data_IF_184369157950
#
_entry.id   IF_184369157950
#
_cell.length_a   1.000
_cell.length_b   1.000
_cell.length_c   1.000
_cell.angle_alpha   90.00
_cell.angle_beta   90.00
_cell.angle_gamma   90.00
#
_symmetry.space_group_name_H-M   'P 1'
#
loop_
_entity.id
_entity.type
_entity.pdbx_description
1 polymer ?
#
# COMPACT_ATOMS: atom_id res chain seq x y z
N UNK A 1 -11.43 -12.51 5.51
CA UNK A 1 -10.18 -12.11 6.24
C UNK A 1 -10.31 -11.09 7.73
N UNK A 2 -10.09 -11.42 9.00
CA UNK A 2 -10.73 -10.56 9.79
C UNK A 2 -10.09 -9.62 10.02
N UNK A 3 -9.21 -9.37 9.92
CA UNK A 3 -8.18 -7.84 10.03
C UNK A 3 -8.82 -6.74 8.78
N UNK A 4 -8.24 -5.90 9.11
CA UNK A 4 -8.41 -4.62 7.70
C UNK A 4 -7.07 -4.85 6.69
N UNK A 5 -7.24 -4.69 5.58
CA UNK A 5 -6.01 -4.44 4.76
C UNK A 5 -6.10 -5.32 3.33
N UNK A 6 -5.47 -5.58 2.65
CA UNK A 6 -5.42 -6.72 1.60
C UNK A 6 -4.87 -7.96 1.48
N UNK A 7 -5.64 -8.46 0.81
CA UNK A 7 -5.30 -9.98 0.74
C UNK A 7 -4.85 -10.59 -0.98
N UNK A 8 -3.69 -11.23 -1.05
CA UNK A 8 -3.30 -11.41 -2.31
C UNK A 8 -2.42 -12.45 -2.04
N UNK A 9 -2.98 -13.08 -3.77
CA UNK A 9 -2.32 -14.67 -3.92
C UNK A 9 -0.60 -14.60 -4.08
N UNK A 10 0.05 -15.38 -3.53
CA UNK A 10 1.53 -15.36 -3.06
C UNK A 10 2.12 -16.73 -4.50
N UNK A 11 3.21 -16.43 -5.54
CA UNK A 11 2.82 -17.61 -5.98
C UNK A 11 4.72 -17.16 -6.24
N UNK A 12 5.33 -16.10 -5.17
CA UNK A 12 7.15 -16.56 -4.91
C UNK A 12 7.18 -16.01 -3.56
N UNK A 13 7.72 -16.67 -2.92
CA UNK A 13 8.00 -16.65 -1.73
C UNK A 13 9.16 -15.91 -1.37
N UNK A 14 10.05 -15.88 -2.03
CA UNK A 14 11.04 -14.73 -1.75
C UNK A 14 11.04 -13.30 -2.06
N UNK A 15 10.11 -13.32 -2.93
CA UNK A 15 9.36 -11.58 -2.89
C UNK A 15 8.30 -11.57 -1.84
N UNK A 16 7.93 -12.58 -1.56
CA UNK A 16 7.56 -12.12 -0.30
C UNK A 16 7.84 -11.60 1.05
N UNK A 17 8.91 -12.73 1.41
CA UNK A 17 9.59 -12.57 2.49
C UNK A 17 10.20 -11.25 2.46
N UNK A 18 10.31 -10.44 1.08
CA UNK A 18 11.19 -9.14 1.18
C UNK A 18 10.08 -8.58 1.10
N UNK A 19 8.56 -8.31 0.66
CA UNK A 19 7.54 -7.87 1.06
C UNK A 19 7.67 -7.33 2.48
N UNK A 20 7.65 -8.92 3.15
CA UNK A 20 7.30 -8.39 4.43
C UNK A 20 8.52 -8.32 6.00
N UNK A 21 9.77 -7.84 5.14
CA UNK A 21 10.49 -7.00 6.11
C UNK A 21 10.59 -6.15 5.32
N UNK A 22 9.82 -5.62 4.38
CA UNK A 22 9.73 -4.00 3.85
C UNK A 22 8.70 -3.72 5.15
N UNK A 23 7.47 -4.29 5.69
CA UNK A 23 6.39 -3.80 6.03
C UNK A 23 6.09 -4.24 7.66
N UNK A 24 7.69 -4.63 8.05
CA UNK A 24 8.34 -4.63 9.52
C UNK A 24 9.20 -3.42 9.68
N UNK A 25 9.68 -2.94 8.32
CA UNK A 25 10.06 -1.67 8.81
C UNK A 25 9.28 -0.17 8.59
N UNK A 26 8.23 -0.46 7.61
CA UNK A 26 6.99 0.76 7.65
C UNK A 26 6.17 0.19 8.94
N UNK A 27 6.34 -0.90 9.50
CA UNK A 27 5.66 -0.93 10.58
C UNK A 27 6.60 0.10 11.79
N UNK A 28 7.75 -0.27 11.99
CA UNK A 28 8.76 0.16 12.59
C UNK A 28 8.14 1.56 13.22
N UNK A 29 8.96 2.74 11.26
CA UNK A 29 8.74 3.73 11.38
C UNK A 29 7.22 4.12 12.39
N UNK A 30 6.02 4.05 11.51
CA UNK A 30 4.34 4.35 12.04
C UNK A 30 5.03 4.03 13.95
N UNK A 31 5.11 2.73 14.51
CA UNK A 31 5.26 2.97 15.62
C UNK A 31 6.15 3.81 16.16
N UNK A 32 7.44 4.31 16.00
CA UNK A 32 8.03 4.99 16.37
C UNK A 32 7.69 6.74 16.34
N UNK A 33 6.70 6.86 15.41
CA UNK A 33 6.62 8.32 15.06
C UNK A 33 7.99 8.75 13.99
N UNK A 34 9.04 8.10 13.71
CA UNK A 34 10.23 8.98 13.37
C UNK A 34 9.99 8.46 11.45
N UNK A 35 9.86 8.88 11.22
CA UNK A 35 9.68 8.42 9.50
C UNK A 35 10.81 9.00 8.94
N UNK A 36 11.41 7.97 8.14
CA UNK A 36 12.27 8.37 7.18
C UNK A 36 12.48 9.05 5.86
N UNK A 37 13.23 9.54 5.16
CA UNK A 37 12.84 10.54 3.94
C UNK A 37 12.90 9.02 3.28
N UNK A 38 11.22 9.54 1.92
CA UNK A 38 11.44 8.43 1.06
C UNK A 38 12.30 7.91 -0.07
N UNK A 39 13.09 8.55 -0.10
CA UNK A 39 14.60 8.42 -0.50
C UNK A 39 14.79 7.21 -0.22
N UNK A 40 14.97 6.95 1.08
CA UNK A 40 15.87 6.13 1.85
C UNK A 40 14.92 4.45 2.00
N UNK A 41 13.62 4.58 1.02
CA UNK A 41 12.47 3.47 0.94
C UNK A 41 13.35 2.65 -0.42
N UNK A 42 14.27 3.61 -1.17
CA UNK A 42 14.74 3.02 -2.92
C UNK A 42 15.64 1.77 -2.14
N UNK A 43 16.58 1.89 -1.25
CA UNK A 43 17.34 0.82 -1.06
C UNK A 43 16.80 -0.64 -0.53
N UNK A 44 15.32 -0.47 0.09
CA UNK A 44 14.90 -1.40 0.20
C UNK A 44 13.79 -2.32 -0.42
N UNK A 45 13.82 -1.50 -1.59
CA UNK A 45 12.64 -2.22 -2.61
C UNK A 45 13.70 -2.96 -3.70
N UNK A 46 13.57 -3.90 -4.19
CA UNK A 46 14.60 -4.86 -5.45
C UNK A 46 13.96 -3.68 -6.54
N UNK A 47 14.82 -3.56 -7.47
CA UNK A 47 15.32 -2.95 -8.97
C UNK A 47 13.90 -3.59 -9.58
N UNK A 48 13.65 -4.55 -9.53
CA UNK A 48 12.44 -5.27 -10.23
C UNK A 48 11.37 -4.52 -10.12
N UNK A 49 10.87 -4.47 -8.44
CA UNK A 49 9.38 -4.02 -8.04
C UNK A 49 9.77 -2.62 -8.80
N UNK A 50 10.92 -1.88 -8.22
CA UNK A 50 10.99 -0.18 -8.22
C UNK A 50 10.54 0.22 -9.85
N UNK A 51 10.67 -0.89 -10.96
CA UNK A 51 10.45 -0.40 -12.52
C UNK A 51 8.61 -0.82 -12.35
N UNK A 52 8.03 -0.92 -11.81
CA UNK A 52 6.32 -1.59 -11.46
C UNK A 52 5.95 0.45 -11.68
N UNK A 53 6.85 1.06 -10.58
CA UNK A 53 6.31 2.42 -10.09
C UNK A 53 5.83 3.38 -11.22
N UNK A 54 5.42 4.60 -10.93
CA UNK A 54 5.78 5.80 -11.57
C UNK A 54 6.51 6.33 -10.96
N UNK A 55 7.38 7.35 -11.46
CA UNK A 55 8.70 7.79 -11.28
C UNK A 55 8.65 9.48 -11.49
N UNK A 56 7.64 10.07 -10.93
CA UNK A 56 7.66 11.65 -11.52
C UNK A 56 8.89 12.55 -11.20
N UNK A 57 8.91 13.55 -12.20
CA UNK A 57 10.13 14.52 -12.18
C UNK A 57 9.62 15.15 -11.05
N UNK A 58 10.83 15.88 -10.36
CA UNK A 58 10.20 16.96 -9.12
C UNK A 58 8.93 17.79 -9.34
N UNK A 59 9.36 18.63 -10.70
CA UNK A 59 8.53 19.92 -11.39
C UNK A 59 7.05 19.11 -11.16
N UNK A 60 7.12 17.70 -11.79
CA UNK A 60 5.38 17.32 -12.22
C UNK A 60 5.20 16.98 -10.21
N UNK A 61 5.91 16.37 -9.82
CA UNK A 61 5.56 16.31 -8.07
C UNK A 61 5.14 17.85 -7.68
N UNK A 62 6.54 19.04 -7.44
CA UNK A 62 5.91 19.94 -7.23
C UNK A 62 4.20 20.64 -8.00
N UNK A 63 3.80 20.51 -8.78
CA UNK A 63 2.55 20.74 -9.67
C UNK A 63 1.35 19.88 -8.75
N UNK A 64 1.44 18.52 -8.53
CA UNK A 64 0.70 17.57 -8.26
C UNK A 64 0.50 17.76 -6.63
N UNK A 65 1.26 18.11 -6.23
CA UNK A 65 1.46 19.14 -4.78
C UNK A 65 0.64 20.34 -4.22
N UNK A 66 0.76 21.55 -5.60
CA UNK A 66 0.30 22.62 -5.89
C UNK A 66 -1.46 22.02 -5.88
N UNK A 67 -1.76 21.37 -6.68
CA UNK A 67 -3.18 21.06 -7.17
C UNK A 67 -3.74 20.10 -6.04
N UNK A 68 -2.95 19.65 -5.26
CA UNK A 68 -3.34 19.09 -3.81
C UNK A 68 -4.14 20.23 -2.76
N UNK A 69 -3.72 21.03 -2.79
CA UNK A 69 -3.83 22.07 -1.57
C UNK A 69 -5.31 22.88 -1.89
N UNK A 70 -5.44 22.90 -3.27
CA UNK A 70 -6.56 23.58 -3.86
C UNK A 70 -7.68 22.48 -3.95
N UNK A 71 -8.22 21.36 -3.92
CA UNK A 71 -8.84 19.96 -4.35
C UNK A 71 -9.41 19.57 -3.02
N UNK A 72 -10.79 18.90 -3.01
CA UNK A 72 -11.41 18.64 -2.16
C UNK A 72 -10.83 17.06 -1.44
N UNK A 73 -10.50 16.93 -0.42
CA UNK A 73 -9.80 15.68 0.32
C UNK A 73 -10.97 14.43 -0.48
N UNK A 74 -10.78 13.97 -1.52
CA UNK A 74 -11.41 12.14 -2.26
C UNK A 74 -10.60 11.14 -1.45
N UNK A 75 -11.33 10.14 -0.72
CA UNK A 75 -10.62 9.44 -0.62
C UNK A 75 -11.20 7.87 -1.57
N UNK A 76 -10.24 7.90 -3.13
CA UNK A 76 -10.67 6.46 -3.52
C UNK A 76 -10.78 5.67 -3.25
N UNK A 77 -12.14 4.86 -3.71
CA UNK A 77 -12.70 3.77 -3.59
C UNK A 77 -11.08 2.34 -3.97
N UNK A 78 -11.57 0.85 -3.42
CA UNK A 78 -10.38 0.38 -3.57
C UNK A 78 -10.59 -0.03 -5.28
N UNK A 79 -11.46 -0.33 -5.65
CA UNK A 79 -11.81 -0.56 -6.93
C UNK A 79 -10.91 0.28 -7.81
N UNK A 80 -10.99 1.99 -7.67
CA UNK A 80 -10.31 2.86 -8.81
C UNK A 80 -8.47 3.02 -8.11
N UNK A 81 -8.27 1.94 -7.33
CA UNK A 81 -6.57 1.64 -6.93
C UNK A 81 -5.93 0.63 -7.57
N UNK A 82 -6.70 -0.52 -8.32
CA UNK A 82 -6.39 -1.71 -8.90
C UNK A 82 -5.77 -1.82 -10.28
N UNK A 83 -4.51 -1.90 -10.07
CA UNK A 83 -3.76 -1.72 -11.01
C UNK A 83 -3.26 -0.49 -11.51
N UNK A 84 -4.20 0.79 -10.58
CA UNK A 84 -3.39 2.37 -10.65
C UNK A 84 -1.81 2.30 -11.16
N UNK A 85 -1.18 2.87 -11.48
CA UNK A 85 0.26 3.19 -11.96
C UNK A 85 0.27 4.55 -10.47
N UNK A 86 0.95 3.63 -9.28
CA UNK A 86 1.47 4.91 -8.13
C UNK A 86 2.70 5.23 -8.47
N UNK A 87 2.97 6.49 -7.73
CA UNK A 87 4.27 7.16 -7.95
C UNK A 87 5.02 6.16 -6.50
N UNK A 88 6.03 5.93 -7.11
CA UNK A 88 6.83 4.99 -5.70
C UNK A 88 7.14 5.99 -3.82
N UNK A 89 7.56 7.08 -4.15
CA UNK A 89 7.34 7.83 -2.85
C UNK A 89 6.21 8.42 -2.70
N UNK A 90 5.13 8.55 -3.10
CA UNK A 90 3.71 8.21 -2.70
C UNK A 90 3.06 7.44 -2.16
N UNK A 91 3.56 6.55 -2.55
CA UNK A 91 3.05 5.00 -1.79
C UNK A 91 3.60 4.67 -0.23
N UNK A 92 5.03 5.26 0.25
CA UNK A 92 5.01 5.24 1.56
C UNK A 92 4.75 6.80 2.33
N UNK A 93 4.51 7.92 1.78
CA UNK A 93 4.05 9.02 2.30
C UNK A 93 2.86 8.52 2.92
N UNK A 94 2.01 8.18 1.84
CA UNK A 94 0.56 7.95 1.90
C UNK A 94 0.22 7.13 3.04
N UNK A 95 1.16 5.52 3.30
CA UNK A 95 1.31 4.93 4.30
C UNK A 95 1.81 5.86 5.92
N UNK A 96 2.66 6.41 5.36
CA UNK A 96 2.78 7.48 6.71
C UNK A 96 1.77 8.21 7.27
N UNK A 97 0.92 8.97 6.37
CA UNK A 97 0.11 10.08 6.69
C UNK A 97 -1.29 9.61 6.96
N UNK A 98 -1.51 8.10 6.77
CA UNK A 98 -2.92 7.24 7.16
C UNK A 98 -3.06 7.63 8.63
N UNK A 99 -3.62 7.29 9.23
CA UNK A 99 -4.65 6.91 10.69
C UNK A 99 -4.90 5.27 10.76
N UNK A 100 -3.61 4.73 10.77
CA UNK A 100 -4.13 3.10 11.17
C UNK A 100 -2.33 2.81 11.63
N UNK A 101 -2.52 2.08 12.29
CA UNK A 101 -1.65 0.97 12.71
C UNK A 101 -0.78 -0.14 11.35
N UNK A 102 0.24 -0.29 11.08
CA UNK A 102 1.12 -1.30 10.50
C UNK A 102 0.75 -2.14 11.09
N UNK A 103 0.02 -3.54 11.20
CA UNK A 103 -0.11 -4.75 11.71
C UNK A 103 1.17 -5.86 11.52
N UNK A 104 0.81 -6.45 10.34
CA UNK A 104 1.77 -7.63 9.80
C UNK A 104 1.79 -8.04 8.16
N UNK A 105 2.50 -8.34 7.52
CA UNK A 105 2.48 -8.72 6.48
C UNK A 105 2.83 -10.37 6.73
N UNK A 106 1.46 -11.49 6.24
CA UNK A 106 1.30 -12.61 7.14
C UNK A 106 0.68 -13.33 5.33
N UNK A 107 1.65 -14.87 5.72
CA UNK A 107 0.86 -16.03 4.81
C UNK A 107 -0.22 -16.46 5.84
N UNK A 108 -1.24 -16.30 5.00
CA UNK A 108 -2.92 -16.97 6.14
C UNK A 108 -2.94 -18.32 5.57
N UNK A 109 -2.80 -18.61 4.44
CA UNK A 109 -3.00 -20.06 4.16
C UNK A 109 -1.52 -20.22 2.85
N UNK A 110 -1.37 -21.42 3.10
CA UNK A 110 -0.87 -21.86 1.53
C UNK A 110 -0.81 -20.72 0.15
N UNK A 111 0.02 -19.83 0.11
CA UNK A 111 -0.55 -19.88 -1.83
C UNK A 111 -1.37 -18.16 -1.37
N UNK A 112 -1.68 -17.99 0.04
CA UNK A 112 -2.20 -16.33 0.29
C UNK A 112 -1.31 -15.71 1.47
N UNK A 113 -1.42 -14.29 0.93
CA UNK A 113 -0.80 -13.77 1.55
C UNK A 113 -1.77 -12.13 2.53
N UNK A 114 -1.37 -11.54 3.57
CA UNK A 114 -2.60 -10.66 3.71
C UNK A 114 -1.31 -9.57 3.96
N UNK A 115 -1.42 -8.19 3.64
CA UNK A 115 -0.95 -7.33 4.38
C UNK A 115 -1.90 -6.13 5.62
N UNK A 116 -2.07 -6.21 6.63
CA UNK A 116 -3.05 -5.84 8.15
C UNK A 116 -2.75 -4.78 8.07
N UNK A 117 -3.55 -3.93 8.71
CA UNK A 117 -3.72 -2.63 9.29
C UNK A 117 -4.44 -2.67 10.30
N UNK A 118 -4.68 -1.96 10.81
CA UNK A 118 -5.45 -1.70 12.48
C UNK A 118 -5.83 -0.09 12.27
N UNK A 119 -7.07 0.07 11.65
CA UNK A 119 -7.41 1.77 11.29
C UNK A 119 -7.96 2.48 12.77
N UNK A 120 -7.94 3.59 13.29
CA UNK A 120 -8.34 4.56 14.22
C UNK A 120 -9.22 5.55 13.86
N UNK A 121 -9.80 6.05 12.60
CA UNK A 121 -10.81 6.96 12.33
C UNK A 121 -11.33 6.32 11.33
N UNK A 122 -12.51 6.71 10.78
CA UNK A 122 -12.90 7.17 9.22
C UNK A 122 -13.37 8.50 8.97
N UNK A 123 -12.36 9.04 8.06
CA UNK A 123 -11.73 8.50 7.14
C UNK A 123 -10.09 7.91 7.69
N UNK A 124 -9.53 6.85 7.35
CA UNK A 124 -8.16 6.68 7.62
C UNK A 124 -6.97 6.80 6.64
N UNK A 125 -6.76 7.18 5.38
CA UNK A 125 -6.53 7.11 4.56
C UNK A 125 -6.72 6.07 3.16
N UNK A 126 -7.50 4.90 3.67
CA UNK A 126 -8.05 3.86 2.63
C UNK A 126 -6.85 2.54 2.50
N UNK A 127 -6.73 2.17 1.59
CA UNK A 127 -5.90 0.69 1.42
C UNK A 127 -4.97 0.65 -0.14
N UNK A 128 -5.44 1.48 -0.39
CA UNK A 128 -4.90 2.07 -2.13
C UNK A 128 -3.32 1.92 -1.80
N UNK A 129 -2.36 2.64 -1.05
CA UNK A 129 -1.00 2.21 -0.81
C UNK A 129 -0.76 0.69 -0.77
N UNK A 130 -1.59 -0.07 -0.26
CA UNK A 130 -1.65 -1.47 -0.11
C UNK A 130 -1.65 -2.33 -1.47
N UNK A 131 -2.68 -2.29 -1.81
CA UNK A 131 -2.76 -2.58 -3.40
C UNK A 131 -1.52 -2.63 -4.08
N UNK A 132 -1.32 -0.89 -4.21
CA UNK A 132 0.23 -0.51 -5.06
C UNK A 132 0.98 -1.50 -4.50
N UNK A 133 1.80 -1.88 -3.51
CA UNK A 133 2.45 -2.30 -2.91
C UNK A 133 2.77 -4.02 -2.96
N UNK A 134 1.61 -4.62 -2.95
CA UNK A 134 1.18 -5.94 -3.21
C UNK A 134 1.70 -6.21 -4.91
N UNK A 135 1.12 -5.35 -5.59
CA UNK A 135 0.77 -5.58 -7.01
C UNK A 135 2.52 -5.22 -7.74
N UNK A 136 2.85 -4.24 -7.12
CA UNK A 136 4.76 -4.41 -7.37
C UNK A 136 5.30 -5.11 -7.10
N UNK A 137 5.31 -5.92 -6.57
CA UNK A 137 5.79 -7.14 -5.56
C UNK A 137 5.31 -8.77 -7.02
N UNK A 138 3.94 -8.17 -7.44
CA UNK A 138 3.58 -8.50 -8.37
C UNK A 138 2.64 -9.89 -8.11
N UNK A 139 2.13 -9.96 -6.80
CA UNK A 139 1.25 -10.61 -6.17
C UNK A 139 -0.57 -9.58 -6.79
N UNK A 140 -1.10 -10.63 -6.99
CA UNK A 140 -2.70 -10.74 -7.50
C UNK A 140 -3.45 -10.21 -6.64
N UNK A 141 -3.80 -8.65 -6.28
CA UNK A 141 -4.72 -8.82 -5.46
C UNK A 141 -6.23 -9.39 -5.45
N UNK A 142 -6.55 -10.25 -4.64
CA UNK A 142 -8.06 -10.99 -4.34
C UNK A 142 -8.79 -10.22 -3.91
N UNK A 143 -8.62 -9.50 -2.74
CA UNK A 143 -9.88 -9.04 -2.34
C UNK A 143 -9.20 -7.76 -1.05
N UNK A 144 -10.01 -6.95 -0.58
CA UNK A 144 -9.74 -5.88 0.63
C UNK A 144 -10.65 -5.91 1.74
N UNK A 145 -10.46 -5.53 3.25
CA UNK A 145 -11.08 -5.50 4.07
C UNK A 145 -11.49 -4.06 4.14
N UNK A 146 -12.11 -3.31 3.81
CA UNK A 146 -12.77 -1.83 4.07
C UNK A 146 -13.49 -1.76 5.41
N UNK A 147 -13.53 -1.28 6.52
CA UNK A 147 -14.51 -1.17 7.70
C UNK A 147 -15.30 -2.39 7.74
N UNK A 148 -14.40 -3.58 8.26
CA UNK A 148 -14.93 -5.13 8.50
C UNK A 148 -15.82 -5.42 7.13
N UNK A 149 -15.77 -5.32 6.19
CA UNK A 149 -16.35 -6.06 5.31
C UNK A 149 -15.26 -6.32 4.34
N UNK A 150 -15.14 -7.64 3.81
CA UNK A 150 -14.50 -8.01 3.13
C UNK A 150 -15.40 -7.88 1.52
N UNK A 151 -14.23 -7.23 0.35
CA UNK A 151 -14.73 -7.36 -0.40
C UNK A 151 -13.94 -7.84 -1.68
N UNK A 152 -13.75 -8.93 -2.20
CA UNK A 152 -13.60 -10.37 -3.36
C UNK A 152 -13.17 -8.70 -4.68
N UNK A 153 -11.73 -9.57 -5.22
CA UNK A 153 -11.56 -8.30 -6.45
C UNK A 153 -12.42 -8.29 -7.62
N UNK A 154 -13.74 -9.59 -7.60
CA UNK A 154 -14.78 -9.83 -8.73
C UNK A 154 -15.92 -8.36 -8.24
N UNK A 155 -15.81 -8.32 -7.33
CA UNK A 155 -16.80 -7.05 -6.42
C UNK A 155 -16.31 -5.86 -6.85
N UNK A 156 -14.84 -5.75 -5.93
CA UNK A 156 -14.29 -4.68 -6.78
C UNK A 156 -14.77 -4.01 -8.43
N UNK A 157 -14.18 -4.95 -9.50
CA UNK A 157 -14.12 -4.63 -11.10
C UNK A 157 -15.17 -4.84 -11.42
N UNK A 158 -16.57 -4.42 -10.63
CA UNK A 158 -18.02 -4.20 -11.23
C UNK A 158 -18.53 -3.12 -11.43
#
# INVERSE_FOLDING_TARGET
MESFGVRFAVNNLDRFEILCSLYVELRRDKNSGHFRDPVEWVQHVPDEVKARFSWPTPDERAHWLDIRNSTVIAIPEPFEQLGANWDFYRVFEAIEESEYDVLDCVLVEPGFGELRINPHAYPYGGVGPLIALAEAFGFAVLGVNENGKYQLRQELLR
#
